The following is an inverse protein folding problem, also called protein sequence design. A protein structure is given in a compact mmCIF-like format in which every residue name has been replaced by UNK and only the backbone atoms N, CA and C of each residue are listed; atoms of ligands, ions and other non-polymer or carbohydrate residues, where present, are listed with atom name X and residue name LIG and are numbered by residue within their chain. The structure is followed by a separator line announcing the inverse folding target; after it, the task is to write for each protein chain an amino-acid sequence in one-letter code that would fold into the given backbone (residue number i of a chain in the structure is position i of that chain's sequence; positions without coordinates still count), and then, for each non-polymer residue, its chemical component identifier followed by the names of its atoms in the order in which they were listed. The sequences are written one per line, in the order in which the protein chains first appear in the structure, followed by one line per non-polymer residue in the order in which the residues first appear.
data_IF_273725531753
#
_entry.id   IF_273725531753
#
_cell.length_a   1.000
_cell.length_b   1.000
_cell.length_c   1.000
_cell.angle_alpha   90.00
_cell.angle_beta   90.00
_cell.angle_gamma   90.00
#
_symmetry.space_group_name_H-M   'P 1'
#
loop_
_entity.id
_entity.type
_entity.pdbx_description
1 polymer ?
#
# COMPACT_ATOMS: atom_id res chain seq x y z
N UNK A 1 -22.32 -13.68 -1.30
CA UNK A 1 -22.51 -11.98 -1.81
C UNK A 1 -21.29 -11.53 -2.21
N UNK A 2 -20.82 -11.46 -3.35
CA UNK A 2 -19.53 -10.99 -4.05
C UNK A 2 -19.58 -9.73 -3.31
N UNK A 3 -18.80 -9.09 -2.78
CA UNK A 3 -18.69 -7.74 -1.80
C UNK A 3 -17.96 -7.22 -3.41
N UNK A 4 -18.85 -6.12 -3.64
CA UNK A 4 -18.36 -4.67 -4.87
C UNK A 4 -16.85 -4.02 -4.43
N UNK A 5 -16.43 -4.24 -5.17
CA UNK A 5 -15.13 -3.53 -5.75
C UNK A 5 -15.14 -1.73 -5.35
N UNK A 6 -16.43 -1.67 -5.74
CA UNK A 6 -17.01 -0.11 -5.56
C UNK A 6 -16.97 0.19 -4.13
N UNK A 7 -17.69 -0.44 -2.85
CA UNK A 7 -17.45 -0.72 -2.01
C UNK A 7 -16.09 -1.08 -1.14
N UNK A 8 -15.12 -1.55 -1.61
CA UNK A 8 -13.88 -1.41 -1.21
C UNK A 8 -13.30 0.04 -1.39
N UNK A 9 -13.52 0.75 -2.66
CA UNK A 9 -13.18 1.99 -2.93
C UNK A 9 -13.45 3.14 -2.19
N UNK A 10 -14.99 2.93 -1.41
CA UNK A 10 -15.66 3.58 -0.40
C UNK A 10 -14.89 3.52 0.67
N UNK A 11 -14.43 2.31 1.24
CA UNK A 11 -13.73 2.34 2.17
C UNK A 11 -12.54 2.65 2.36
N UNK A 12 -11.79 2.85 1.41
CA UNK A 12 -10.24 3.46 0.72
C UNK A 12 -10.34 5.31 1.42
N UNK A 13 -11.57 4.99 0.71
CA UNK A 13 -11.72 6.36 0.54
C UNK A 13 -11.92 7.21 2.20
N UNK A 14 -12.96 6.71 3.28
CA UNK A 14 -13.49 7.04 4.44
C UNK A 14 -11.95 6.79 5.37
N UNK A 15 -10.81 5.79 4.69
CA UNK A 15 -9.96 5.70 5.40
C UNK A 15 -9.15 6.84 5.42
N UNK A 16 -8.75 7.17 3.90
CA UNK A 16 -8.36 8.76 4.02
C UNK A 16 -8.92 9.96 4.83
N UNK A 17 -10.38 9.53 4.71
CA UNK A 17 -10.76 10.81 5.09
C UNK A 17 -10.53 10.73 6.66
N UNK A 18 -11.19 10.11 7.67
CA UNK A 18 -10.94 9.44 8.93
C UNK A 18 -9.23 9.87 9.07
N UNK A 19 -8.72 9.40 8.81
CA UNK A 19 -6.95 10.00 8.94
C UNK A 19 -6.74 11.47 8.49
N UNK A 20 -7.59 12.22 7.75
CA UNK A 20 -7.28 13.95 7.35
C UNK A 20 -7.82 14.16 9.00
N UNK A 21 -8.60 13.51 9.25
CA UNK A 21 -9.76 13.97 10.61
C UNK A 21 -8.55 13.81 11.77
N UNK A 22 -7.69 13.33 11.44
CA UNK A 22 -6.78 12.89 12.51
C UNK A 22 -7.60 11.12 13.69
N UNK A 23 -8.39 11.10 13.18
CA UNK A 23 -9.32 9.62 13.66
C UNK A 23 -8.84 8.43 13.17
N UNK A 24 -7.58 7.98 13.79
CA UNK A 24 -6.58 6.92 13.05
C UNK A 24 -7.24 5.77 13.51
N UNK A 25 -7.97 5.36 14.48
CA UNK A 25 -8.45 3.75 14.73
C UNK A 25 -9.91 3.87 13.71
N UNK A 26 -10.49 4.79 13.81
CA UNK A 26 -11.32 4.40 12.48
C UNK A 26 -10.60 4.31 11.01
N UNK A 27 -9.99 5.18 10.61
CA UNK A 27 -9.19 5.17 9.52
C UNK A 27 -8.23 3.22 9.27
N UNK A 28 -7.44 3.40 10.41
CA UNK A 28 -7.58 1.72 10.18
C UNK A 28 -8.21 0.12 10.09
N UNK A 29 -9.83 1.02 10.53
CA UNK A 29 -10.70 -0.40 10.29
C UNK A 29 -11.14 -0.19 9.32
N UNK A 30 -11.13 0.98 8.16
CA UNK A 30 -11.84 1.40 7.13
C UNK A 30 -10.80 0.99 5.62
N UNK A 31 -9.57 0.79 5.97
CA UNK A 31 -8.69 0.68 5.33
C UNK A 31 -8.76 -1.20 5.41
N UNK A 32 -8.18 -1.63 6.60
CA UNK A 32 -9.21 -3.19 6.58
C UNK A 32 -10.27 -3.77 5.78
N UNK A 33 -11.29 -3.10 6.32
CA UNK A 33 -12.69 -3.46 5.35
C UNK A 33 -12.31 -3.34 4.05
N UNK A 34 -11.50 -2.46 3.30
CA UNK A 34 -11.14 -2.37 1.91
C UNK A 34 -10.57 -3.82 1.47
N UNK A 35 -9.44 -3.61 2.24
CA UNK A 35 -8.38 -5.09 1.69
C UNK A 35 -9.03 -6.35 2.00
N UNK A 36 -9.98 -6.47 3.11
CA UNK A 36 -11.07 -7.73 3.43
C UNK A 36 -11.79 -7.93 2.06
N UNK A 37 -12.39 -7.02 1.73
CA UNK A 37 -13.24 -6.82 0.69
C UNK A 37 -12.90 -7.09 -1.07
N UNK A 38 -11.17 -6.65 -1.15
CA UNK A 38 -10.40 -7.02 -2.55
C UNK A 38 -9.58 -8.29 -2.25
N UNK A 39 -9.45 -8.70 -0.90
CA UNK A 39 -9.07 -10.23 -0.90
C UNK A 39 -9.85 -11.18 -0.89
N UNK A 40 -11.82 -10.78 -0.56
CA UNK A 40 -12.24 -11.78 -1.02
C UNK A 40 -12.86 -11.92 -2.71
N UNK A 41 -12.25 -10.98 -3.51
CA UNK A 41 -13.06 -11.00 -4.86
C UNK A 41 -11.48 -11.82 -5.48
N UNK A 42 -12.30 -12.64 -6.34
CA UNK A 42 -11.52 -13.54 -7.38
C UNK A 42 -10.51 -12.71 -8.64
N UNK A 43 -11.23 -11.53 -9.21
CA UNK A 43 -10.64 -10.78 -10.35
C UNK A 43 -9.11 -10.09 -9.83
N UNK A 44 -8.68 -9.48 -10.87
CA UNK A 44 -7.17 -9.20 -10.30
C UNK A 44 -7.35 -8.19 -9.56
N UNK A 45 -6.99 -7.64 -8.63
CA UNK A 45 -6.81 -7.29 -7.22
C UNK A 45 -5.51 -6.85 -6.86
N UNK A 46 -4.47 -6.64 -7.56
CA UNK A 46 -3.12 -6.59 -7.52
C UNK A 46 -2.97 -5.00 -7.15
N UNK A 47 -3.55 -4.19 -8.19
CA UNK A 47 -3.74 -2.62 -8.00
C UNK A 47 -4.02 -2.07 -7.20
N UNK A 48 -5.78 -2.53 -6.53
CA UNK A 48 -6.44 -2.02 -6.16
C UNK A 48 -6.22 -1.84 -4.34
N UNK A 49 -5.50 -3.82 -4.02
CA UNK A 49 -4.39 -3.80 -2.92
C UNK A 49 -3.65 -3.27 -2.66
N UNK A 50 -2.80 -2.73 -3.50
CA UNK A 50 -1.65 -2.04 -2.84
C UNK A 50 -1.75 -0.78 -2.71
N UNK A 51 -2.80 0.16 -3.27
CA UNK A 51 -3.55 1.45 -3.36
C UNK A 51 -3.90 1.64 -1.88
N UNK A 52 -4.63 0.34 -1.43
CA UNK A 52 -4.85 0.88 -0.16
C UNK A 52 -3.78 0.02 1.12
N UNK A 53 -3.33 -0.57 0.45
CA UNK A 53 -1.90 -1.28 1.62
C UNK A 53 -0.78 0.22 1.47
N UNK A 54 -0.77 1.36 0.59
CA UNK A 54 -0.16 2.02 0.71
C UNK A 54 -0.49 3.00 1.54
N UNK A 55 -1.77 3.08 1.71
CA UNK A 55 -2.46 4.57 2.45
C UNK A 55 -2.40 3.79 3.60
N UNK A 56 -2.93 2.59 4.07
CA UNK A 56 -2.23 1.71 5.59
C UNK A 56 -1.31 2.13 6.08
N UNK A 57 -0.23 2.11 5.10
CA UNK A 57 1.33 2.36 5.53
C UNK A 57 1.47 4.08 5.97
N UNK A 58 1.15 4.84 5.19
CA UNK A 58 1.16 6.35 5.23
C UNK A 58 0.17 6.36 6.72
N UNK A 59 -0.96 5.81 6.85
CA UNK A 59 -1.50 6.09 8.33
C UNK A 59 -0.19 5.55 9.37
N UNK A 60 0.20 4.29 9.44
CA UNK A 60 1.11 3.35 10.22
C UNK A 60 2.27 4.79 10.50
N UNK A 61 2.58 5.32 9.42
CA UNK A 61 4.23 5.71 9.74
C UNK A 61 3.52 7.62 10.05
N UNK A 62 2.60 8.13 10.15
CA UNK A 62 1.79 9.06 10.67
C UNK A 62 1.80 9.13 12.22
N UNK A 63 1.35 7.79 12.75
CA UNK A 63 1.72 7.66 14.25
C UNK A 63 2.34 6.89 14.89
N UNK A 64 3.84 6.83 14.07
CA UNK A 64 4.82 6.15 14.65
C UNK A 64 4.83 5.11 14.41
N UNK A 65 3.95 4.17 13.95
CA UNK A 65 4.78 2.83 13.72
C UNK A 65 5.23 2.40 12.23
N UNK A 66 6.71 2.81 12.12
CA UNK A 66 7.28 3.26 11.40
C UNK A 66 7.47 1.47 10.78
N UNK A 67 7.78 0.23 11.66
CA UNK A 67 8.21 -0.74 11.37
C UNK A 67 6.56 -1.63 10.87
N UNK A 68 5.67 -1.73 11.35
CA UNK A 68 4.17 -1.56 10.47
C UNK A 68 4.03 -1.63 9.41
N UNK A 69 4.78 0.00 8.75
CA UNK A 69 4.45 0.39 7.70
C UNK A 69 5.10 -0.30 6.80
N UNK A 70 6.42 -0.28 7.36
CA UNK A 70 7.53 -0.88 6.04
C UNK A 70 7.06 -1.85 5.70
N UNK A 71 6.52 -3.32 6.67
CA UNK A 71 6.02 -4.45 6.25
C UNK A 71 4.87 -4.45 5.56
N UNK A 72 3.98 -3.99 5.68
CA UNK A 72 2.58 -3.05 4.85
C UNK A 72 3.48 -2.72 3.64
N UNK A 73 4.21 -2.21 3.00
CA UNK A 73 4.31 -1.61 1.78
C UNK A 73 5.35 -3.28 1.55
N UNK A 74 6.46 -3.83 2.22
CA UNK A 74 6.89 -4.60 1.42
C UNK A 74 5.57 -5.95 0.69
N UNK A 75 4.68 -6.17 1.28
CA UNK A 75 3.69 -6.89 1.10
C UNK A 75 3.26 -6.54 0.04
N UNK A 76 2.88 -5.27 -0.32
CA UNK A 76 2.35 -4.85 -1.08
C UNK A 76 3.29 -4.95 -3.12
N UNK A 77 4.45 -4.62 -2.52
CA UNK A 77 5.67 -5.12 -3.41
C UNK A 77 5.24 -6.10 -3.98
N UNK A 78 5.36 -6.93 -3.25
CA UNK A 78 5.24 -8.88 -3.41
C UNK A 78 4.18 -8.75 -4.16
N UNK A 79 3.03 -8.81 -3.98
CA UNK A 79 1.66 -8.81 -4.37
C UNK A 79 1.79 -8.06 -5.80
N UNK A 80 2.11 -6.65 -5.97
CA UNK A 80 2.54 -5.87 -7.24
C UNK A 80 2.61 -6.78 -8.25
N UNK A 81 4.27 -7.71 -7.70
CA UNK A 81 5.37 -8.36 -8.79
C UNK A 81 4.68 -9.14 -9.39
N UNK A 82 3.69 -9.89 -8.35
CA UNK A 82 3.10 -11.46 -8.93
C UNK A 82 1.72 -10.82 -9.91
N UNK A 83 0.95 -10.23 -9.81
CA UNK A 83 0.29 -9.22 -10.69
C UNK A 83 0.86 -9.13 -12.24
N UNK A 84 2.11 -9.57 -13.04
CA UNK A 84 2.99 -9.73 -14.27
C UNK A 84 2.94 -8.04 -14.56
N UNK A 85 2.49 -7.00 -13.79
CA UNK A 85 2.05 -5.76 -14.75
C UNK A 85 3.58 -5.27 -14.29
N UNK A 86 4.81 -5.79 -14.70
CA UNK A 86 6.20 -5.01 -14.04
C UNK A 86 6.39 -3.86 -14.97
N UNK A 87 5.99 -4.18 -16.40
CA UNK A 87 6.41 -3.43 -17.50
C UNK A 87 5.71 -2.06 -17.47
N UNK A 88 4.79 -1.63 -16.50
CA UNK A 88 4.19 0.18 -16.66
C UNK A 88 5.44 0.76 -16.55
N UNK A 89 5.46 2.21 -17.95
CA UNK A 89 6.19 2.83 -17.87
C UNK A 89 6.48 3.46 -16.80
N UNK A 90 5.37 3.72 -15.75
CA UNK A 90 5.53 4.88 -14.43
C UNK A 90 5.55 3.82 -13.00
N UNK A 91 6.37 3.67 -12.25
CA UNK A 91 6.42 2.63 -10.76
C UNK A 91 5.02 3.38 -10.31
N UNK A 92 4.06 2.44 -9.73
CA UNK A 92 3.28 2.51 -8.42
C UNK A 92 4.08 3.79 -7.19
N UNK A 93 3.10 4.37 -7.00
CA UNK A 93 3.34 5.40 -5.86
C UNK A 93 3.69 5.19 -4.94
N UNK A 94 3.37 3.60 -4.61
CA UNK A 94 3.44 3.07 -2.75
C UNK A 94 5.21 2.16 -2.88
N UNK A 95 5.73 2.02 -4.33
CA UNK A 95 7.11 2.07 -4.10
C UNK A 95 8.23 3.21 -3.80
N UNK A 96 7.85 4.41 -4.44
CA UNK A 96 8.31 5.78 -3.91
C UNK A 96 7.88 5.82 -2.16
N UNK A 97 6.98 5.71 -1.63
CA UNK A 97 6.84 5.24 -0.48
C UNK A 97 7.51 4.41 0.47
N UNK A 98 7.25 3.50 -0.15
CA UNK A 98 8.31 2.10 0.63
C UNK A 98 9.82 2.99 0.86
N UNK A 99 10.69 3.42 -0.20
CA UNK A 99 11.30 3.62 -0.02
C UNK A 99 11.80 4.73 0.50
N UNK A 100 11.04 5.74 0.56
CA UNK A 100 11.08 6.71 2.10
C UNK A 100 10.99 6.14 2.97
N UNK A 101 9.76 5.53 3.25
CA UNK A 101 9.77 4.34 4.77
C UNK A 101 11.39 3.79 5.27
N UNK A 102 12.25 2.86 4.48
CA UNK A 102 13.31 2.25 4.80
C UNK A 102 14.03 3.81 4.85
N UNK A 103 14.23 4.62 4.34
CA UNK A 103 15.40 5.93 4.55
C UNK A 103 15.01 6.51 5.66
N UNK A 104 13.66 6.59 6.00
CA UNK A 104 13.36 6.86 7.74
C UNK A 104 13.71 6.20 9.14
N UNK A 105 13.44 4.51 8.07
CA UNK A 105 13.77 3.44 9.31
C UNK A 105 15.59 3.18 9.39
N UNK A 106 16.61 3.93 8.39
CA UNK A 106 17.81 3.97 8.89
C UNK A 106 18.06 2.53 7.85
N UNK A 107 17.54 2.05 6.94
CA UNK A 107 17.86 1.25 6.07
C UNK A 107 18.01 1.92 4.95
N UNK A 108 18.87 2.16 4.70
CA UNK A 108 19.55 2.58 3.24
C UNK A 108 19.91 1.98 2.24
N UNK A 109 20.52 1.21 2.39
CA UNK A 109 20.72 0.00 1.65
C UNK A 109 19.87 -0.53 0.80
N UNK A 110 18.25 -0.99 2.09
CA UNK A 110 16.87 -1.45 1.22
C UNK A 110 16.09 -0.50 0.28
N UNK A 111 16.42 0.82 0.78
CA UNK A 111 15.43 2.15 -0.12
C UNK A 111 16.27 2.45 -1.19
N UNK A 112 17.75 2.08 -0.66
CA UNK A 112 18.58 2.17 -2.55
C UNK A 112 18.55 0.79 -3.44
N UNK A 113 17.33 -0.16 -3.13
CA UNK A 113 17.76 -1.38 -3.89
C UNK A 113 15.98 -0.76 -4.54
N UNK A 114 15.53 -0.29 -3.96
CA UNK A 114 14.21 0.34 -4.87
C UNK A 114 14.08 1.40 -5.59
N UNK A 115 15.08 2.42 -5.58
CA UNK A 115 15.38 3.76 -6.36
C UNK A 115 15.70 3.17 -8.00
N UNK A 116 17.38 2.35 -7.91
CA UNK A 116 18.09 1.65 -8.85
C UNK A 116 17.37 0.64 -9.14
N UNK A 117 16.63 -0.41 -8.55
CA UNK A 117 15.93 -1.36 -9.10
C UNK A 117 14.86 -1.27 -9.91
N UNK A 118 14.93 -0.23 -10.43
CA UNK A 118 13.97 0.22 -11.50
C UNK A 118 14.39 0.56 -13.00
N UNK A 119 15.54 0.51 -12.87
CA UNK A 119 16.25 1.04 -14.31
C UNK A 119 17.10 -0.85 -14.67
N UNK A 120 17.12 -1.98 -14.04
CA UNK A 120 17.84 -3.05 -14.22
C UNK A 120 16.86 -4.26 -13.75
N UNK A 121 16.05 -4.23 -13.68
CA UNK A 121 15.14 -5.58 -13.70
C UNK A 121 14.39 -5.88 -14.98
N UNK A 122 14.98 -5.56 -15.73
CA UNK A 122 14.76 -5.73 -17.26
C UNK A 122 15.66 -6.29 -18.25
#
# INVERSE_FOLDING_TARGET
MVKNMAVAASYNNYGVLHYNLGQYNESEKDFTQALDIIKSNKQDNGMPYAIVMNNKAMLFQSIGRNDLAARILEESGYCFAQTGKQNIQEPPAFLSNLALMYQQAGKYSEAELIYPGFVNAF
#
